data_IF_357452686049
#
_entry.id   IF_357452686049
#
_cell.length_a   1.000
_cell.length_b   1.000
_cell.length_c   1.000
_cell.angle_alpha   90.00
_cell.angle_beta   90.00
_cell.angle_gamma   90.00
#
_symmetry.space_group_name_H-M   'P 1'
#
loop_
_entity.id
_entity.type
_entity.pdbx_description
1 polymer ?
#
# COMPACT_ATOMS: atom_id res chain seq x y z
N UNK A 1 1.97 33.18 41.84
CA UNK A 1 2.69 33.11 40.57
C UNK A 1 4.19 32.15 40.81
N UNK A 2 4.21 30.80 40.89
CA UNK A 2 5.61 30.50 40.18
C UNK A 2 5.47 28.90 40.47
N UNK A 3 4.58 27.92 39.64
CA UNK A 3 4.34 26.89 39.71
C UNK A 3 3.96 26.83 38.37
N UNK A 4 4.20 27.15 37.58
CA UNK A 4 3.85 26.87 35.92
C UNK A 4 4.63 26.60 35.29
N UNK A 5 5.94 27.03 35.52
CA UNK A 5 7.77 26.95 34.80
C UNK A 5 7.96 25.63 34.85
N UNK A 6 8.03 24.72 35.76
CA UNK A 6 8.48 23.34 36.33
C UNK A 6 8.27 22.54 35.30
N UNK A 7 6.74 22.20 34.67
CA UNK A 7 6.33 21.13 34.06
C UNK A 7 6.61 21.40 32.41
N UNK A 8 6.40 22.49 32.01
CA UNK A 8 7.11 22.62 30.42
C UNK A 8 8.50 22.04 30.54
N UNK A 9 9.38 22.86 31.16
CA UNK A 9 11.15 22.22 31.15
C UNK A 9 11.01 20.42 31.62
N UNK A 10 10.44 20.40 32.20
CA UNK A 10 10.59 18.48 31.94
C UNK A 10 9.91 17.63 30.98
N UNK A 11 9.25 18.44 30.40
CA UNK A 11 8.10 17.19 29.28
C UNK A 11 9.64 17.92 28.21
N UNK A 12 10.25 18.67 28.06
CA UNK A 12 10.84 19.07 26.94
C UNK A 12 12.37 18.56 27.27
N UNK A 13 12.92 18.23 28.49
CA UNK A 13 13.87 17.41 28.70
C UNK A 13 13.67 15.91 28.33
N UNK A 14 12.61 15.25 28.73
CA UNK A 14 12.23 13.61 28.32
C UNK A 14 12.41 13.98 26.58
N UNK A 15 11.66 14.27 26.05
CA UNK A 15 11.65 14.57 24.56
C UNK A 15 13.28 14.80 24.03
N UNK A 16 13.97 15.56 24.74
CA UNK A 16 15.40 15.32 24.39
C UNK A 16 16.17 14.26 24.26
N UNK A 17 16.25 13.34 25.57
CA UNK A 17 16.55 12.70 26.01
C UNK A 17 16.37 11.50 25.05
N UNK A 18 15.21 11.16 25.12
CA UNK A 18 14.42 10.06 23.81
C UNK A 18 14.97 9.97 22.36
N UNK A 19 15.37 11.09 22.27
CA UNK A 19 15.57 11.70 20.38
C UNK A 19 17.45 11.44 20.68
N UNK A 20 17.83 12.13 22.04
CA UNK A 20 19.27 11.40 21.75
C UNK A 20 19.77 10.27 21.94
N UNK A 21 18.92 9.20 22.24
CA UNK A 21 19.25 7.59 23.02
C UNK A 21 18.72 7.30 21.13
N UNK A 22 18.29 7.42 20.71
CA UNK A 22 17.51 6.85 19.41
C UNK A 22 18.57 7.10 18.10
N UNK A 23 19.10 8.50 18.23
CA UNK A 23 20.35 8.64 17.16
C UNK A 23 21.67 8.00 17.62
N UNK A 24 21.82 7.67 18.35
CA UNK A 24 22.46 6.30 18.94
C UNK A 24 22.62 5.17 18.78
N UNK A 25 21.39 4.80 18.78
CA UNK A 25 20.80 3.70 18.26
C UNK A 25 20.94 3.67 16.76
N UNK A 26 20.64 4.69 16.27
CA UNK A 26 21.00 4.98 14.59
C UNK A 26 22.35 4.91 14.07
N UNK A 27 23.74 5.00 14.87
CA UNK A 27 24.87 5.40 14.75
C UNK A 27 25.40 3.63 14.84
N UNK A 28 24.41 3.03 15.31
CA UNK A 28 24.84 1.42 15.35
C UNK A 28 24.99 0.62 14.02
N UNK A 29 24.40 1.35 12.67
CA UNK A 29 24.30 1.39 11.39
C UNK A 29 25.87 1.74 10.74
N UNK A 30 27.02 0.87 10.88
CA UNK A 30 27.59 0.82 10.47
C UNK A 30 28.34 0.25 9.08
N UNK A 31 27.54 -0.86 8.86
CA UNK A 31 27.95 -1.73 6.88
C UNK A 31 26.63 -1.64 6.36
N UNK A 32 26.80 -2.03 5.11
CA UNK A 32 25.89 -1.94 4.16
C UNK A 32 24.74 -3.36 5.06
N UNK A 33 24.63 -4.25 5.18
CA UNK A 33 23.85 -5.19 5.99
C UNK A 33 22.67 -4.43 6.82
N UNK A 34 22.70 -3.85 7.99
CA UNK A 34 22.59 -3.17 8.98
C UNK A 34 21.64 -1.84 8.12
N UNK A 35 22.40 -1.11 6.92
CA UNK A 35 21.89 -0.03 6.18
C UNK A 35 20.32 -0.67 5.70
N UNK A 36 20.61 -1.76 4.94
CA UNK A 36 19.79 -2.64 4.73
C UNK A 36 18.41 -3.39 5.77
N UNK A 37 18.61 -3.88 6.54
CA UNK A 37 18.02 -3.94 8.23
C UNK A 37 17.06 -2.81 8.43
N UNK A 38 18.26 -1.40 8.79
CA UNK A 38 17.27 -0.02 8.54
C UNK A 38 16.41 0.36 7.78
N UNK A 39 16.58 0.40 6.77
CA UNK A 39 15.55 0.64 5.52
C UNK A 39 14.47 -0.24 5.39
N UNK A 40 13.76 -1.59 5.40
CA UNK A 40 13.36 -2.46 5.57
C UNK A 40 12.85 -2.38 6.61
N UNK A 41 12.69 -2.26 8.17
CA UNK A 41 12.28 -1.88 9.34
C UNK A 41 11.52 -0.43 9.08
N UNK A 42 12.41 0.80 8.07
CA UNK A 42 11.76 2.11 8.66
C UNK A 42 10.78 2.31 7.41
N UNK A 43 11.01 1.66 6.36
CA UNK A 43 9.89 2.01 5.01
C UNK A 43 8.41 1.84 5.23
N UNK A 44 8.12 0.18 6.24
CA UNK A 44 6.77 0.28 6.82
C UNK A 44 6.41 1.43 7.60
N UNK A 45 6.82 2.03 8.67
CA UNK A 45 7.20 3.21 9.61
C UNK A 45 6.40 4.39 8.97
N UNK A 46 7.24 4.57 7.23
CA UNK A 46 7.14 5.93 6.56
C UNK A 46 6.11 5.66 6.03
N UNK A 47 5.68 4.22 5.86
CA UNK A 47 4.36 4.44 4.84
C UNK A 47 3.04 4.31 5.83
N UNK A 48 3.12 4.26 7.09
CA UNK A 48 2.08 3.75 8.05
C UNK A 48 1.09 4.94 8.28
N UNK A 49 1.40 6.35 7.79
CA UNK A 49 0.80 7.54 8.05
C UNK A 49 -0.61 7.57 6.96
N UNK A 50 0.28 7.18 5.42
CA UNK A 50 -0.49 7.17 4.46
C UNK A 50 -1.31 5.76 4.60
N UNK A 51 -0.94 5.09 4.71
CA UNK A 51 -1.69 3.40 4.82
C UNK A 51 -3.54 3.51 5.89
N UNK A 52 -2.93 4.66 7.10
CA UNK A 52 -4.05 4.39 8.35
C UNK A 52 -5.17 5.15 7.23
N UNK A 53 -4.67 6.46 6.44
CA UNK A 53 -5.66 7.50 6.03
C UNK A 53 -6.53 6.58 4.82
N UNK A 54 -5.55 6.03 4.08
CA UNK A 54 -6.12 4.91 3.39
C UNK A 54 -7.67 3.98 3.86
N UNK A 55 -6.91 3.10 5.02
CA UNK A 55 -7.72 2.41 6.17
C UNK A 55 -9.68 2.84 6.45
N UNK A 56 -8.91 4.21 6.96
CA UNK A 56 -9.66 5.43 7.12
C UNK A 56 -10.86 5.53 6.16
N UNK A 57 -10.35 6.11 5.04
CA UNK A 57 -11.26 6.10 3.71
C UNK A 57 -12.02 5.12 3.35
N UNK A 58 -11.69 3.59 3.59
CA UNK A 58 -12.38 2.32 3.10
C UNK A 58 -13.40 2.39 4.56
N UNK A 59 -13.24 2.79 5.73
CA UNK A 59 -13.90 2.79 7.25
C UNK A 59 -15.26 3.17 6.61
N UNK A 60 -15.04 5.11 6.04
CA UNK A 60 -16.14 5.89 5.58
C UNK A 60 -17.13 5.53 4.87
N UNK A 61 -16.34 4.36 4.13
CA UNK A 61 -16.66 3.83 2.76
C UNK A 61 -17.99 2.39 3.07
N UNK A 62 -17.29 1.79 4.19
CA UNK A 62 -18.26 0.82 4.96
C UNK A 62 -19.31 1.44 5.61
N UNK A 63 -19.12 2.71 6.21
CA UNK A 63 -20.32 3.78 7.23
C UNK A 63 -21.36 4.13 6.11
N UNK A 64 -20.90 5.05 4.90
CA UNK A 64 -21.89 5.23 3.94
C UNK A 64 -22.70 4.00 3.35
N UNK A 65 -22.13 2.88 2.95
CA UNK A 65 -22.74 1.66 2.79
C UNK A 65 -24.10 1.07 3.44
N UNK A 66 -23.71 0.72 5.13
CA UNK A 66 -24.52 1.05 6.18
C UNK A 66 -25.23 1.71 6.01
N UNK A 67 -25.34 2.99 6.07
CA UNK A 67 -26.51 4.11 6.32
C UNK A 67 -27.47 4.00 4.72
N UNK A 68 -26.72 3.86 3.80
CA UNK A 68 -27.48 3.88 2.63
C UNK A 68 -28.43 2.54 2.76
N UNK A 69 -27.90 1.35 3.22
CA UNK A 69 -28.69 0.39 3.67
C UNK A 69 -30.07 0.69 4.40
N UNK A 70 -29.37 1.44 5.38
CA UNK A 70 -30.77 1.56 7.17
C UNK A 70 -31.77 2.31 5.93
N UNK A 71 -31.64 3.85 5.14
CA UNK A 71 -32.33 4.34 4.59
C UNK A 71 -33.35 3.57 3.94
N UNK A 72 -32.69 3.29 2.91
CA UNK A 72 -33.72 2.00 1.94
C UNK A 72 -34.50 0.90 2.87
N UNK A 73 -33.99 0.35 3.99
CA UNK A 73 -34.92 -0.63 5.12
C UNK A 73 -35.59 -0.19 5.79
N UNK A 74 -35.95 1.55 6.46
CA UNK A 74 -36.51 1.65 7.28
C UNK A 74 -37.83 2.62 6.76
N UNK A 75 -39.02 2.24 7.44
CA UNK A 75 -40.06 2.74 6.60
C UNK A 75 -40.90 3.90 7.42
N UNK A 76 -39.44 4.47 8.36
CA UNK A 76 -39.51 5.79 9.62
C UNK A 76 -38.97 6.83 8.54
N UNK A 77 -39.93 7.79 7.94
CA UNK A 77 -39.41 8.58 7.08
C UNK A 77 -38.50 9.94 8.03
N UNK A 78 -38.52 9.81 9.31
CA UNK A 78 -37.76 10.98 9.80
C UNK A 78 -35.68 9.55 9.88
N UNK A 79 -36.36 8.71 10.30
CA UNK A 79 -35.54 7.54 10.18
C UNK A 79 -34.05 7.55 8.85
N UNK A 80 -35.19 7.93 7.97
CA UNK A 80 -34.53 7.50 6.66
C UNK A 80 -33.87 8.52 6.35
N UNK A 81 -34.57 9.68 7.22
CA UNK A 81 -33.65 10.94 6.25
C UNK A 81 -32.61 11.37 6.94
N UNK A 82 -32.40 10.88 8.22
CA UNK A 82 -31.28 10.88 9.08
C UNK A 82 -30.19 10.25 8.14
N UNK A 83 -30.52 9.02 7.84
CA UNK A 83 -29.56 8.33 6.73
C UNK A 83 -29.31 8.64 5.61
N UNK A 84 -29.88 9.11 4.98
CA UNK A 84 -29.84 9.90 3.90
C UNK A 84 -28.85 11.40 4.38
N UNK A 85 -28.74 12.16 5.28
CA UNK A 85 -28.17 12.85 5.78
C UNK A 85 -26.34 12.17 5.92
N UNK A 86 -26.72 10.88 6.92
CA UNK A 86 -25.03 10.34 6.96
C UNK A 86 -24.71 9.86 5.36
N UNK A 87 -25.48 9.53 4.78
CA UNK A 87 -24.85 9.12 3.72
C UNK A 87 -24.29 10.02 2.59
N UNK A 88 -24.87 11.38 2.85
CA UNK A 88 -24.57 12.35 1.83
C UNK A 88 -23.36 12.88 2.72
N UNK A 89 -23.11 13.18 3.77
CA UNK A 89 -21.83 13.42 4.32
C UNK A 89 -20.74 12.81 4.28
N UNK A 90 -21.03 11.10 4.50
CA UNK A 90 -19.93 10.26 4.14
C UNK A 90 -19.22 10.48 2.55
N UNK A 91 -20.45 10.59 1.95
CA UNK A 91 -19.63 10.95 0.51
C UNK A 91 -18.84 12.22 0.39
N UNK A 92 -19.15 13.10 0.36
CA UNK A 92 -18.53 14.58 0.97
C UNK A 92 -17.57 14.17 1.73
N UNK A 93 -17.26 13.64 2.79
CA UNK A 93 -15.73 13.43 3.32
C UNK A 93 -14.82 12.77 2.71
N UNK A 94 -15.46 11.14 2.13
CA UNK A 94 -15.12 10.27 1.05
C UNK A 94 -14.21 11.35 -0.19
N UNK A 95 -14.84 12.18 -1.41
CA UNK A 95 -14.85 12.91 -2.00
C UNK A 95 -13.63 14.14 -1.33
N UNK A 96 -13.17 14.74 -0.25
CA UNK A 96 -12.54 15.46 0.13
C UNK A 96 -11.38 14.74 0.17
N UNK A 97 -11.01 13.47 0.94
CA UNK A 97 -10.07 12.40 1.16
C UNK A 97 -9.83 12.38 -0.36
N UNK A 98 -10.12 11.96 -1.11
CA UNK A 98 -10.01 11.48 -2.29
C UNK A 98 -9.18 12.12 -3.28
N UNK A 99 -9.96 13.94 -3.20
CA UNK A 99 -8.88 15.42 -3.83
C UNK A 99 -7.61 15.45 -2.69
N UNK A 100 -7.21 15.27 -1.59
CA UNK A 100 -6.59 15.39 -0.87
C UNK A 100 -5.09 14.57 -0.76
N UNK A 101 -5.90 12.63 -1.43
CA UNK A 101 -4.98 11.98 -1.08
C UNK A 101 -4.11 12.02 -2.61
N UNK A 102 -4.64 12.42 -3.70
CA UNK A 102 -3.71 12.32 -5.18
C UNK A 102 -2.58 12.43 -5.18
N UNK A 103 -1.89 13.59 -4.89
CA UNK A 103 -0.48 14.28 -4.78
C UNK A 103 0.24 13.07 -4.03
N UNK A 104 -0.35 13.12 -2.78
CA UNK A 104 0.36 12.17 -1.59
C UNK A 104 0.40 10.49 -2.08
N UNK A 105 -0.38 10.21 -2.83
CA UNK A 105 -0.20 8.58 -3.33
C UNK A 105 1.17 8.44 -4.36
N UNK A 106 0.72 9.38 -4.85
CA UNK A 106 2.09 9.58 -6.21
C UNK A 106 3.41 10.10 -5.50
N UNK A 107 3.72 10.71 -4.47
CA UNK A 107 4.70 11.31 -3.61
C UNK A 107 5.03 9.60 -2.83
N UNK A 108 4.10 9.16 -2.47
CA UNK A 108 4.32 8.06 -1.66
C UNK A 108 5.13 6.66 -2.40
N UNK A 109 4.48 6.33 -3.58
CA UNK A 109 4.95 5.50 -4.63
C UNK A 109 6.52 6.14 -4.97
N UNK A 110 6.67 7.29 -5.59
CA UNK A 110 8.06 7.56 -5.91
C UNK A 110 8.70 7.61 -4.52
N UNK A 111 9.07 7.97 -3.73
CA UNK A 111 10.20 7.85 -2.88
C UNK A 111 9.95 6.79 -2.11
N UNK A 112 8.99 5.88 -1.78
CA UNK A 112 9.33 4.52 -1.53
C UNK A 112 9.52 3.19 -2.07
N UNK A 113 9.49 3.58 -3.60
CA UNK A 113 10.10 3.01 -4.92
C UNK A 113 11.87 3.48 -4.35
N UNK A 114 12.06 4.45 -4.31
CA UNK A 114 13.71 4.89 -4.37
C UNK A 114 14.53 4.36 -2.99
N UNK A 115 13.53 4.06 -1.79
CA UNK A 115 14.01 3.52 -0.77
C UNK A 115 13.85 2.02 -1.13
N UNK A 116 13.37 1.05 -1.89
CA UNK A 116 13.42 -0.15 -2.02
C UNK A 116 14.49 -0.60 -3.38
N UNK A 117 14.49 0.41 -4.32
CA UNK A 117 15.88 0.73 -5.11
C UNK A 117 17.06 0.69 -4.56
N UNK A 118 17.25 1.39 -3.25
CA UNK A 118 18.48 1.33 -2.26
C UNK A 118 18.49 0.54 -1.74
N UNK A 119 17.62 -0.23 -1.29
CA UNK A 119 17.87 -1.88 -0.67
C UNK A 119 18.01 -3.29 -2.04
N UNK A 120 17.42 -2.92 -3.11
CA UNK A 120 18.33 -3.74 -3.84
C UNK A 120 19.99 -3.22 -4.48
N UNK A 121 20.12 -1.89 -4.61
CA UNK A 121 21.72 -1.45 -4.96
C UNK A 121 22.13 -2.44 -3.94
N UNK A 122 21.99 -2.54 -2.19
CA UNK A 122 22.87 -3.06 -1.03
C UNK A 122 22.77 -4.81 -1.63
N UNK A 123 21.49 -5.15 -1.73
CA UNK A 123 21.54 -6.43 -2.39
C UNK A 123 22.71 -6.98 -3.19
N UNK A 124 22.88 -6.00 -4.39
CA UNK A 124 23.82 -6.56 -5.56
C UNK A 124 25.00 -5.54 -4.90
N UNK A 125 25.56 -5.30 -4.15
CA UNK A 125 26.64 -5.00 -3.47
C UNK A 125 26.88 -5.81 -2.85
N UNK A 126 26.27 -6.51 -1.82
CA UNK A 126 26.86 -7.83 -0.92
C UNK A 126 26.75 -9.31 -1.83
N UNK A 127 26.04 -9.34 -3.00
CA UNK A 127 26.11 -10.10 -4.02
C UNK A 127 27.53 -10.37 -4.76
N UNK A 128 27.66 -9.25 -5.59
CA UNK A 128 28.81 -8.80 -6.15
C UNK A 128 30.64 -8.77 -5.51
N UNK A 129 30.47 -8.70 -3.72
CA UNK A 129 31.72 -8.66 -3.01
C UNK A 129 32.16 -10.23 -3.73
N UNK A 130 33.86 -9.64 -3.71
CA UNK A 130 34.71 -10.62 -3.68
C UNK A 130 34.78 -11.87 -2.93
N UNK A 131 34.03 -12.93 -3.11
CA UNK A 131 33.70 -13.94 -2.05
C UNK A 131 34.71 -14.92 -2.44
N UNK A 132 34.44 -16.06 -3.05
CA UNK A 132 35.82 -17.09 -2.91
C UNK A 132 36.01 -17.47 -4.57
N UNK A 133 37.27 -16.91 -5.09
CA UNK A 133 37.75 -16.72 -6.37
C UNK A 133 37.53 -18.50 -6.93
N UNK A 134 37.11 -18.77 -8.13
CA UNK A 134 37.39 -19.64 -8.61
C UNK A 134 37.96 -20.10 -10.14
N UNK A 135 38.04 -21.05 -10.60
CA UNK A 135 38.76 -21.07 -11.65
C UNK A 135 38.08 -22.27 -12.91
N UNK A 136 37.52 -21.36 -13.71
CA UNK A 136 36.25 -22.52 -14.00
C UNK A 136 36.58 -23.50 -15.31
N UNK A 137 37.72 -22.81 -16.01
CA UNK A 137 37.95 -23.72 -17.26
C UNK A 137 39.75 -23.91 -17.00
N UNK A 138 39.86 -25.04 -17.61
CA UNK A 138 41.47 -24.77 -17.53
C UNK A 138 42.71 -23.23 -18.15
N UNK A 139 43.71 -23.21 -17.44
CA UNK A 139 43.89 -22.35 -18.17
C UNK A 139 44.44 -22.43 -19.92
N UNK A 140 44.80 -21.60 -20.69
CA UNK A 140 44.98 -21.75 -21.44
C UNK A 140 46.68 -21.21 -22.11
N UNK A 141 47.51 -21.97 -22.60
CA UNK A 141 48.76 -21.40 -23.19
C UNK A 141 48.39 -20.79 -24.13
N UNK A 142 49.20 -19.61 -24.46
CA UNK A 142 49.02 -18.68 -25.74
C UNK A 142 49.95 -18.84 -26.46
N UNK A 143 49.88 -18.63 -27.60
CA UNK A 143 51.01 -18.47 -28.71
C UNK A 143 51.99 -17.43 -28.25
N UNK A 144 52.92 -17.33 -28.82
CA UNK A 144 53.60 -16.17 -28.95
C UNK A 144 53.38 -14.53 -29.51
N UNK A 145 53.17 -13.66 -28.90
CA UNK A 145 52.65 -12.59 -29.19
C UNK A 145 53.89 -11.39 -29.62
N UNK A 146 53.50 -10.73 -30.15
CA UNK A 146 54.52 -9.31 -30.76
C UNK A 146 54.22 -8.24 -29.45
N UNK A 147 55.39 -7.86 -29.12
CA UNK A 147 54.97 -6.03 -28.35
C UNK A 147 53.76 -6.02 -27.24
N UNK A 148 53.61 -7.63 -26.54
CA UNK A 148 52.47 -6.99 -25.30
C UNK A 148 53.45 -7.13 -24.31
N UNK A 149 54.59 -6.93 -24.26
CA UNK A 149 55.79 -6.90 -22.86
C UNK A 149 57.03 -6.86 -23.41
N UNK A 150 57.39 -5.24 -23.77
CA UNK A 150 58.55 -4.93 -24.47
C UNK A 150 58.10 -4.79 -25.70
N UNK A 151 59.42 -4.35 -26.44
CA UNK A 151 59.63 -4.67 -28.54
C UNK A 151 59.60 -6.41 -28.58
N UNK A 152 60.13 -7.12 -28.03
CA UNK A 152 60.02 -8.18 -28.46
C UNK A 152 58.60 -9.50 -28.69
N UNK A 153 58.86 -10.93 -28.89
CA UNK A 153 57.83 -11.44 -28.14
C UNK A 153 57.66 -12.11 -27.24
N UNK A 154 56.72 -12.21 -26.73
CA UNK A 154 55.95 -12.60 -25.21
C UNK A 154 55.11 -14.09 -25.14
N UNK A 155 55.13 -14.60 -24.37
CA UNK A 155 54.24 -16.29 -24.22
C UNK A 155 53.17 -15.68 -23.34
N UNK A 156 52.24 -15.97 -23.38
CA UNK A 156 50.98 -15.86 -22.58
C UNK A 156 50.12 -16.47 -21.88
N UNK A 157 49.70 -16.61 -21.26
CA UNK A 157 48.89 -17.41 -20.31
C UNK A 157 47.17 -17.12 -19.89
N UNK A 158 46.43 -17.59 -20.40
CA UNK A 158 45.25 -17.25 -20.20
C UNK A 158 44.30 -17.45 -19.34
N UNK A 159 43.97 -17.11 -18.35
CA UNK A 159 43.16 -17.92 -16.87
C UNK A 159 42.18 -16.91 -17.12
N UNK A 160 41.05 -18.15 -16.74
CA UNK A 160 39.34 -17.58 -16.24
C UNK A 160 39.32 -17.57 -15.14
N UNK A 161 38.84 -16.61 -14.88
CA UNK A 161 38.34 -16.26 -13.34
C UNK A 161 36.81 -16.03 -13.08
N UNK A 162 36.64 -17.05 -12.01
CA UNK A 162 34.86 -16.81 -11.80
C UNK A 162 35.13 -16.33 -10.62
N UNK A 163 34.31 -15.38 -10.06
CA UNK A 163 33.70 -15.04 -8.43
C UNK A 163 32.55 -16.00 -8.10
N UNK A 164 32.96 -16.78 -7.23
CA UNK A 164 31.59 -17.44 -6.70
C UNK A 164 30.84 -16.39 -5.41
N UNK A 165 29.36 -15.89 -6.09
CA UNK A 165 28.99 -15.11 -5.71
C UNK A 165 27.99 -15.81 -4.02
N UNK A 166 28.38 -15.00 -3.11
CA UNK A 166 27.05 -15.62 -2.01
C UNK A 166 25.52 -16.03 -2.62
N UNK A 167 25.14 -17.56 -2.00
CA UNK A 167 23.75 -17.39 -2.74
C UNK A 167 22.90 -17.16 -1.95
N UNK A 168 22.97 -16.49 -0.46
CA UNK A 168 22.29 -16.15 0.71
C UNK A 168 22.95 -14.81 1.22
N UNK A 169 21.94 -13.59 1.30
CA UNK A 169 22.28 -13.01 2.51
C UNK A 169 22.36 -13.20 4.13
N UNK A 170 23.62 -13.81 4.42
CA UNK A 170 23.85 -14.48 5.71
C UNK A 170 23.63 -13.60 6.82
N UNK A 171 24.19 -12.12 6.30
CA UNK A 171 24.41 -11.02 7.11
C UNK A 171 23.26 -10.41 7.94
N UNK A 172 21.73 -10.81 7.39
CA UNK A 172 20.51 -10.43 8.22
C UNK A 172 20.34 -11.72 8.98
N UNK A 173 20.76 -12.84 9.09
CA UNK A 173 20.64 -13.55 10.07
C UNK A 173 21.34 -13.11 11.44
N UNK A 174 22.46 -12.68 11.28
CA UNK A 174 23.15 -12.55 13.30
C UNK A 174 23.69 -11.15 13.07
N UNK A 175 22.73 -10.09 12.60
CA UNK A 175 23.16 -8.38 12.39
C UNK A 175 23.58 -8.00 13.96
N UNK A 176 24.97 -7.61 14.05
CA UNK A 176 25.06 -6.90 14.97
C UNK A 176 24.59 -5.36 15.37
N UNK A 177 23.80 -5.55 17.04
CA UNK A 177 23.06 -4.42 17.06
C UNK A 177 21.80 -4.45 16.49
N UNK A 178 20.78 -5.40 15.98
CA UNK A 178 19.41 -5.85 15.67
C UNK A 178 19.15 -4.82 15.88
N UNK A 179 19.16 -5.30 17.58
CA UNK A 179 17.35 -4.24 18.16
C UNK A 179 17.68 -2.77 18.59
N UNK A 180 19.02 -2.45 18.35
CA UNK A 180 19.09 -0.66 18.27
C UNK A 180 18.97 -0.13 16.86
N UNK A 181 19.30 -0.77 16.04
CA UNK A 181 18.79 -0.71 14.35
C UNK A 181 17.10 -0.74 14.23
N UNK A 182 16.71 -1.26 14.75
CA UNK A 182 15.61 -1.68 15.01
C UNK A 182 14.82 -0.56 15.32
N UNK A 183 15.42 -0.29 16.31
CA UNK A 183 14.54 1.08 17.18
C UNK A 183 14.84 1.96 16.93
N UNK A 184 15.85 2.42 15.87
CA UNK A 184 16.33 3.27 15.47
C UNK A 184 15.33 3.79 14.29
N UNK A 185 14.92 2.51 13.42
CA UNK A 185 14.57 2.45 12.51
C UNK A 185 13.03 2.83 12.41
N UNK A 186 12.19 2.24 13.61
CA UNK A 186 11.10 2.70 14.14
C UNK A 186 10.77 4.05 14.82
N UNK A 187 11.59 4.92 14.83
CA UNK A 187 11.70 6.35 14.92
C UNK A 187 11.96 7.13 13.89
N UNK A 188 12.33 6.34 12.72
CA UNK A 188 12.82 6.73 11.67
C UNK A 188 11.84 9.04 11.28
N UNK A 189 10.81 8.78 11.64
CA UNK A 189 10.29 9.97 11.81
C UNK A 189 10.86 11.47 12.43
N UNK A 190 11.78 10.49 13.84
CA UNK A 190 12.49 11.75 14.49
C UNK A 190 14.34 11.78 14.37
N UNK A 191 14.35 10.93 13.87
CA UNK A 191 15.48 11.07 13.50
C UNK A 191 16.27 12.50 12.39
N UNK A 192 17.10 12.78 13.04
CA UNK A 192 18.10 14.38 11.99
C UNK A 192 18.91 13.40 10.76
N UNK A 193 19.23 12.25 11.20
CA UNK A 193 20.50 11.80 10.10
C UNK A 193 20.25 10.41 10.42
N UNK A 194 20.75 9.48 9.08
CA UNK A 194 20.64 8.50 8.61
C UNK A 194 22.18 7.93 8.74
N UNK A 195 22.66 6.60 8.77
CA UNK A 195 24.15 5.71 7.97
C UNK A 195 23.81 5.29 7.16
N UNK A 196 24.31 6.08 6.06
CA UNK A 196 24.58 5.20 4.42
C UNK A 196 25.81 4.60 3.86
N UNK A 197 25.60 3.83 3.12
CA UNK A 197 26.62 3.05 2.62
C UNK A 197 27.16 4.74 1.58
N UNK A 198 28.72 4.72 1.59
CA UNK A 198 29.19 6.06 0.50
C UNK A 198 28.91 5.32 -1.00
N UNK A 199 28.14 6.21 -1.39
CA UNK A 199 27.95 6.03 -3.18
C UNK A 199 28.99 5.70 -4.11
N UNK A 200 30.11 5.98 -3.50
CA UNK A 200 31.73 5.45 -3.73
C UNK A 200 31.98 3.66 -3.28
N UNK A 201 31.35 3.23 -2.41
CA UNK A 201 31.40 1.91 -1.64
C UNK A 201 30.68 1.16 -2.82
N UNK A 202 29.58 1.24 -3.68
CA UNK A 202 29.00 0.95 -4.73
C UNK A 202 29.82 0.65 -5.56
N UNK A 203 31.06 0.94 -6.21
CA UNK A 203 32.33 1.03 -7.09
C UNK A 203 32.78 -0.51 -6.69
N UNK A 204 33.24 -1.27 -7.79
CA UNK A 204 34.59 -2.33 -7.56
C UNK A 204 35.65 -1.79 -7.23
N UNK A 205 36.09 -1.05 -6.38
CA UNK A 205 37.24 -0.60 -6.00
C UNK A 205 38.50 -1.78 -5.17
N UNK A 206 39.41 -1.08 -5.65
CA UNK A 206 40.77 -1.83 -4.73
C UNK A 206 41.03 -3.76 -5.28
N UNK A 207 40.71 -3.91 -6.04
CA UNK A 207 40.93 -4.95 -6.81
C UNK A 207 42.70 -5.68 -6.57
N UNK A 208 43.27 -6.10 -5.78
CA UNK A 208 44.47 -6.62 -6.09
C UNK A 208 44.63 -8.23 -6.99
N UNK A 209 45.13 -8.36 -7.87
CA UNK A 209 45.74 -9.39 -8.27
C UNK A 209 46.87 -9.95 -8.24
N UNK A 210 47.83 -10.80 -7.28
CA UNK A 210 48.92 -11.25 -7.52
C UNK A 210 48.98 -12.47 -8.48
N UNK A 211 50.09 -11.92 -9.58
CA UNK A 211 50.51 -12.90 -10.28
C UNK A 211 52.07 -12.91 -9.71
N UNK A 212 52.69 -14.56 -10.21
CA UNK A 212 53.58 -15.04 -9.52
C UNK A 212 54.23 -15.96 -11.07
N UNK A 213 55.62 -15.68 -11.00
CA UNK A 213 55.89 -16.54 -12.29
C UNK A 213 57.60 -16.72 -11.57
N UNK A 214 58.09 -18.14 -11.85
CA UNK A 214 59.00 -18.90 -11.63
C UNK A 214 59.84 -19.29 -12.74
N UNK A 215 61.00 -19.08 -12.74
CA UNK A 215 62.16 -20.05 -13.59
C UNK A 215 61.74 -18.90 -14.71
N UNK A 216 62.10 -19.75 -16.00
CA UNK A 216 61.98 -18.79 -17.49
C UNK A 216 60.71 -19.50 -17.93
N UNK A 217 59.82 -18.73 -17.98
CA UNK A 217 58.56 -18.19 -18.50
C UNK A 217 58.43 -18.60 -19.78
N UNK A 218 59.54 -18.92 -20.68
CA UNK A 218 59.03 -19.07 -22.05
C UNK A 218 58.60 -20.73 -22.31
N UNK A 219 58.67 -21.26 -21.34
CA UNK A 219 58.29 -22.97 -20.93
C UNK A 219 56.54 -23.05 -19.94
N UNK A 220 55.89 -22.12 -20.84
CA UNK A 220 54.61 -21.95 -20.05
C UNK A 220 53.59 -22.86 -20.98
N UNK A 221 53.96 -24.25 -21.53
CA UNK A 221 53.03 -24.54 -22.93
C UNK A 221 51.87 -25.39 -22.59
N UNK A 222 52.26 -25.33 -21.10
CA UNK A 222 50.71 -26.37 -20.41
C UNK A 222 49.89 -25.78 -19.58
N UNK A 223 48.81 -26.18 -19.33
CA UNK A 223 47.80 -25.32 -18.39
C UNK A 223 48.17 -26.25 -17.12
N UNK A 224 47.89 -25.25 -15.70
CA UNK A 224 48.38 -26.00 -14.73
C UNK A 224 47.31 -26.93 -13.98
N UNK A 225 47.44 -28.01 -13.21
CA UNK A 225 46.00 -28.59 -12.65
C UNK A 225 45.00 -28.02 -11.94
N UNK A 226 45.61 -26.60 -11.10
CA UNK A 226 44.83 -26.08 -10.44
C UNK A 226 44.45 -24.96 -11.02
N UNK A 227 44.14 -24.65 -12.74
CA UNK A 227 43.70 -23.99 -13.97
C UNK A 227 43.66 -22.17 -13.81
N UNK A 228 44.62 -22.12 -12.24
CA UNK A 228 45.34 -20.65 -12.34
C UNK A 228 46.64 -20.35 -12.73
N UNK A 229 47.25 -21.26 -13.60
CA UNK A 229 47.93 -20.50 -14.39
C UNK A 229 48.82 -21.46 -15.38
N UNK A 230 49.69 -21.40 -15.90
CA UNK A 230 50.38 -22.12 -16.98
C UNK A 230 51.62 -22.09 -16.45
N UNK A 231 52.16 -23.70 -16.34
CA UNK A 231 53.13 -24.19 -15.72
C UNK A 231 54.02 -25.40 -16.33
N UNK A 232 54.97 -25.67 -16.09
CA UNK A 232 55.40 -27.25 -16.38
C UNK A 232 56.74 -27.75 -15.35
N UNK A 233 56.44 -29.38 -14.93
CA UNK A 233 57.46 -29.50 -14.19
C UNK A 233 57.75 -30.72 -14.95
N UNK A 234 58.78 -31.06 -15.10
CA UNK A 234 60.42 -31.97 -16.65
C UNK A 234 59.34 -32.38 -17.62
N UNK A 235 58.32 -33.08 -17.92
CA UNK A 235 57.79 -33.65 -18.79
C UNK A 235 55.72 -33.29 -18.59
N UNK A 236 55.28 -32.69 -17.15
CA UNK A 236 53.81 -33.29 -17.23
C UNK A 236 53.62 -31.58 -17.17
N UNK A 237 51.82 -31.33 -17.23
CA UNK A 237 51.03 -30.44 -16.18
C UNK A 237 51.28 -30.90 -14.53
N UNK A 238 51.45 -30.00 -14.03
CA UNK A 238 51.31 -30.09 -12.32
C UNK A 238 50.85 -28.80 -11.65
N UNK A 239 50.07 -28.84 -10.07
CA UNK A 239 49.87 -27.91 -9.67
C UNK A 239 50.67 -26.52 -9.84
N UNK A 240 50.49 -25.67 -9.39
CA UNK A 240 51.47 -24.35 -9.27
C UNK A 240 52.25 -24.82 -8.02
N UNK A 241 51.78 -25.10 -6.83
CA UNK A 241 52.82 -25.22 -6.04
C UNK A 241 54.17 -25.84 -6.34
N UNK A 242 53.99 -26.76 -7.47
CA UNK A 242 55.06 -27.85 -7.61
C UNK A 242 55.73 -27.39 -8.91
N UNK A 243 55.85 -26.38 -9.56
CA UNK A 243 56.15 -25.78 -10.87
C UNK A 243 57.40 -25.10 -10.68
N UNK A 244 58.46 -25.96 -11.89
CA UNK A 244 59.86 -25.32 -11.76
C UNK A 244 60.34 -24.01 -12.83
N UNK A 245 59.24 -24.24 -13.43
CA UNK A 245 58.83 -23.12 -14.66
C UNK A 245 57.34 -23.18 -14.67
N UNK A 246 56.86 -21.14 -14.65
CA UNK A 246 55.56 -21.04 -15.02
C UNK A 246 55.04 -19.39 -14.50
N UNK A 247 54.09 -19.14 -14.70
CA UNK A 247 53.08 -18.56 -14.32
C UNK A 247 51.73 -18.58 -14.14
N UNK A 248 51.18 -17.67 -12.88
CA UNK A 248 49.82 -18.00 -12.87
C UNK A 248 49.35 -16.62 -11.64
N UNK A 249 48.25 -16.81 -11.43
CA UNK A 249 47.27 -15.83 -10.20
C UNK A 249 47.23 -16.95 -9.20
N UNK A 250 48.23 -16.48 -7.90
CA UNK A 250 48.08 -16.82 -6.36
C UNK A 250 47.06 -16.56 -6.03
N UNK A 251 46.97 -14.83 -6.74
CA UNK A 251 45.71 -14.45 -5.05
C UNK A 251 45.04 -13.58 -5.76
N UNK A 252 43.47 -13.35 -5.40
CA UNK A 252 43.14 -12.27 -6.29
C UNK A 252 42.10 -12.04 -4.98
N UNK A 253 42.45 -10.58 -4.25
CA UNK A 253 41.60 -9.88 -3.38
C UNK A 253 41.13 -8.64 -3.66
N UNK A 254 40.36 -8.28 -2.75
CA UNK A 254 40.24 -6.71 -2.99
C UNK A 254 41.14 -6.56 -1.56
N UNK A 255 41.73 -4.95 -1.67
CA UNK A 255 41.90 -4.61 -0.76
C UNK A 255 40.61 -3.73 0.14
N UNK A 256 40.50 -4.84 1.31
CA UNK A 256 39.70 -5.20 2.06
C UNK A 256 39.59 -3.61 2.94
N UNK A 257 39.10 -2.42 2.63
CA UNK A 257 38.63 -1.56 3.74
C UNK A 257 37.05 -1.83 3.44
N UNK A 258 36.90 -2.20 4.64
CA UNK A 258 35.42 -2.44 5.10
C UNK A 258 34.94 -1.66 4.89
N UNK A 259 33.59 -1.57 4.12
CA UNK A 259 32.39 -0.39 3.50
C UNK A 259 32.13 -0.11 4.79
N UNK A 260 32.31 1.29 5.49
CA UNK A 260 31.61 1.60 6.83
C UNK A 260 30.68 2.89 6.12
N UNK A 261 29.86 3.10 6.59
CA UNK A 261 28.70 4.07 6.17
C UNK A 261 29.13 4.95 6.70
N UNK A 262 28.56 6.18 6.35
CA UNK A 262 28.75 7.65 6.52
C UNK A 262 26.89 7.93 6.81
N UNK A 263 27.56 9.06 7.97
CA UNK A 263 26.15 9.46 8.22
C UNK A 263 25.89 10.73 7.08
N UNK A 264 24.11 11.09 7.43
CA UNK A 264 24.04 11.90 6.11
C UNK A 264 22.82 12.22 6.77
N UNK A 265 22.55 13.77 6.62
CA UNK A 265 21.10 14.72 7.23
C UNK A 265 20.00 13.74 6.43
N UNK A 266 19.06 13.82 7.17
CA UNK A 266 17.55 13.71 6.16
C UNK A 266 16.77 15.06 5.58
N UNK A 267 17.06 15.95 6.62
CA UNK A 267 16.98 17.04 6.16
C UNK A 267 17.96 18.14 6.59
N UNK A 268 18.71 18.76 5.37
CA UNK A 268 19.77 19.65 5.71
C UNK A 268 19.85 21.01 6.17
N UNK A 269 20.68 21.29 6.96
CA UNK A 269 20.42 22.92 7.69
C UNK A 269 20.63 24.09 6.73
N UNK A 270 20.82 23.79 5.76
CA UNK A 270 21.17 24.43 4.30
C UNK A 270 20.79 24.30 2.86
N UNK A 271 20.31 24.85 1.84
CA UNK A 271 20.18 24.76 0.18
C UNK A 271 18.77 23.42 0.16
N UNK A 272 17.88 23.55 1.21
CA UNK A 272 16.55 22.70 0.95
C UNK A 272 15.66 24.05 0.13
N UNK A 273 15.62 23.32 -0.80
CA UNK A 273 14.82 23.59 -2.43
C UNK A 273 13.43 23.04 -2.39
N UNK A 274 12.84 22.21 -1.59
CA UNK A 274 11.67 21.47 -1.76
C UNK A 274 11.12 21.44 -0.43
N UNK A 275 10.68 22.83 0.02
CA UNK A 275 10.42 22.84 1.91
C UNK A 275 10.96 22.27 2.40
N UNK A 276 11.77 21.61 3.49
CA UNK A 276 12.50 21.14 4.45
C UNK A 276 13.51 20.18 3.78
N UNK A 277 13.20 19.23 2.52
CA UNK A 277 13.90 18.75 1.82
C UNK A 277 14.67 19.37 0.47
N UNK A 278 15.99 18.84 0.54
CA UNK A 278 17.17 18.99 -0.81
C UNK A 278 16.96 18.53 -1.61
N UNK A 279 16.10 18.62 -3.34
CA UNK A 279 15.66 17.98 -4.08
C UNK A 279 17.43 17.52 -4.08
N UNK A 280 17.61 16.13 -5.04
CA UNK A 280 19.12 15.60 -5.52
C UNK A 280 19.05 16.16 -6.64
N UNK A 281 20.66 16.45 -7.18
CA UNK A 281 20.68 16.70 -8.74
C UNK A 281 20.58 15.32 -9.20
N UNK A 282 19.13 15.18 -9.62
CA UNK A 282 18.53 13.97 -10.65
C UNK A 282 19.85 13.92 -12.19
N UNK A 283 20.75 12.86 -11.98
CA UNK A 283 20.93 12.28 -13.74
C UNK A 283 19.53 11.31 -13.96
N UNK A 284 19.22 11.83 -15.11
CA UNK A 284 18.03 11.36 -15.79
C UNK A 284 18.78 9.33 -15.81
N UNK A 285 17.91 8.78 -15.43
CA UNK A 285 18.84 6.97 -15.63
C UNK A 285 20.23 6.52 -14.64
N UNK A 286 20.12 7.49 -13.63
CA UNK A 286 20.98 7.03 -12.46
C UNK A 286 20.85 5.62 -12.01
N UNK A 287 21.54 4.40 -12.21
CA UNK A 287 21.81 3.02 -11.93
C UNK A 287 21.42 3.08 -10.34
N UNK A 288 22.31 3.80 -9.58
CA UNK A 288 22.74 3.70 -8.18
C UNK A 288 21.79 4.96 -7.48
N UNK A 289 20.76 4.48 -7.03
CA UNK A 289 20.44 5.31 -5.70
C UNK A 289 21.44 5.72 -4.96
N UNK A 290 22.04 7.42 -5.22
CA UNK A 290 22.32 7.75 -3.88
C UNK A 290 22.25 7.84 -2.97
N UNK A 291 23.20 8.74 -1.47
CA UNK A 291 22.77 8.55 -0.38
C UNK A 291 22.02 9.91 -0.36
N UNK A 292 22.20 11.26 -0.49
CA UNK A 292 21.38 12.30 -1.46
C UNK A 292 19.95 12.07 -1.46
N UNK A 293 19.83 11.10 -2.60
CA UNK A 293 18.22 10.70 -3.23
C UNK A 293 17.32 9.67 -1.97
N UNK A 294 18.48 9.42 -1.12
CA UNK A 294 18.05 8.27 0.04
C UNK A 294 17.18 9.18 0.95
N UNK A 295 18.01 10.27 1.63
CA UNK A 295 17.75 11.17 2.43
C UNK A 295 16.49 11.80 1.58
N UNK A 296 16.38 12.15 0.36
CA UNK A 296 15.41 13.12 -0.04
C UNK A 296 14.21 12.10 0.09
N UNK A 297 13.92 11.19 0.27
CA UNK A 297 12.69 10.33 -0.40
C UNK A 297 12.72 10.10 1.40
N UNK A 298 13.58 10.05 1.96
CA UNK A 298 12.90 9.62 3.42
C UNK A 298 12.18 11.64 3.94
N UNK A 299 13.18 12.11 3.78
CA UNK A 299 12.41 13.44 4.00
C UNK A 299 10.88 14.07 3.33
N UNK A 300 10.36 13.38 2.37
CA UNK A 300 9.55 13.40 1.75
C UNK A 300 8.29 12.63 2.61
N UNK A 301 8.67 11.51 2.68
CA UNK A 301 7.92 10.40 3.10
C UNK A 301 7.49 10.65 4.32
N UNK A 302 8.40 11.68 5.16
CA UNK A 302 8.66 11.93 6.77
C UNK A 302 7.32 12.90 6.75
N UNK A 303 7.35 14.08 5.52
CA UNK A 303 6.56 15.15 5.11
C UNK A 303 4.74 14.65 4.59
N UNK A 304 5.07 13.29 4.01
CA UNK A 304 3.83 13.13 2.99
C UNK A 304 2.76 12.63 4.32
N UNK A 305 1.83 13.57 4.97
CA UNK A 305 0.94 12.60 5.50
C UNK A 305 -0.82 12.95 4.56
N UNK A 306 -1.28 11.77 5.23
CA UNK A 306 -2.68 11.84 4.51
C UNK A 306 -3.25 11.62 6.06
N UNK A 307 -4.51 12.73 6.05
CA UNK A 307 -5.52 12.32 6.79
C UNK A 307 -6.75 11.98 6.59
N UNK A 308 -6.99 10.91 6.74
CA UNK A 308 -7.89 10.06 6.39
C UNK A 308 -9.42 10.79 6.97
N UNK A 309 -10.61 10.51 6.54
CA UNK A 309 -11.73 10.98 6.79
C UNK A 309 -11.72 10.49 8.01
N UNK A 310 -12.59 11.34 9.06
CA UNK A 310 -13.41 10.97 10.09
C UNK A 310 -14.48 10.10 9.85
N UNK A 311 -14.76 9.21 10.71
CA UNK A 311 -15.87 8.29 11.25
C UNK A 311 -16.68 9.06 11.59
N UNK A 312 -18.28 8.37 11.43
CA UNK A 312 -19.30 9.38 11.75
C UNK A 312 -20.02 8.86 12.87
N UNK A 313 -19.84 7.64 12.54
CA UNK A 313 -19.99 6.59 13.76
C UNK A 313 -19.48 7.08 15.25
N UNK A 314 -18.27 7.80 15.26
CA UNK A 314 -17.28 8.17 16.62
C UNK A 314 -17.34 9.31 16.92
N UNK A 315 -18.46 9.88 16.06
CA UNK A 315 -18.67 11.64 16.16
C UNK A 315 -19.62 11.46 17.07
N UNK A 316 -20.17 12.57 18.09
CA UNK A 316 -21.48 13.20 18.86
C UNK A 316 -21.84 13.85 18.18
N UNK A 317 -23.22 13.74 17.75
CA UNK A 317 -24.43 14.53 16.83
C UNK A 317 -23.80 15.77 17.33
N UNK A 318 -23.50 16.61 18.10
CA UNK A 318 -22.96 18.02 18.55
C UNK A 318 -21.81 18.33 17.66
N UNK A 319 -21.02 17.11 17.45
CA UNK A 319 -19.56 17.72 16.41
C UNK A 319 -20.20 17.54 15.13
N UNK A 320 -21.23 17.15 14.85
CA UNK A 320 -21.66 16.62 13.68
C UNK A 320 -22.13 18.26 12.99
N UNK A 321 -23.30 18.54 14.00
CA UNK A 321 -24.28 19.82 13.96
C UNK A 321 -22.80 20.91 13.98
N UNK A 322 -21.96 20.89 14.37
CA UNK A 322 -21.03 21.69 14.41
C UNK A 322 -20.20 21.95 12.63
N UNK A 323 -19.83 21.06 12.18
CA UNK A 323 -19.93 21.10 10.76
C UNK A 323 -20.30 21.26 9.53
N UNK A 324 -19.68 22.73 9.07
CA UNK A 324 -20.07 23.47 8.18
C UNK A 324 -21.16 22.83 7.03
N UNK A 325 -20.19 21.93 6.47
CA UNK A 325 -20.58 21.05 5.23
C UNK A 325 -21.93 20.07 5.74
N UNK A 326 -22.04 19.68 7.13
CA UNK A 326 -23.06 18.80 7.65
C UNK A 326 -24.05 19.96 7.62
N UNK A 327 -23.92 20.80 8.27
CA UNK A 327 -25.03 21.54 8.18
C UNK A 327 -25.57 22.48 6.62
N UNK A 328 -24.62 22.34 5.51
CA UNK A 328 -25.30 22.64 4.35
C UNK A 328 -25.98 21.76 3.84
N UNK A 329 -25.52 20.40 3.90
CA UNK A 329 -26.19 18.72 3.25
C UNK A 329 -27.67 19.11 4.18
N UNK A 330 -27.61 19.51 5.68
CA UNK A 330 -28.96 19.56 6.38
C UNK A 330 -30.44 20.35 5.96
N UNK A 331 -29.59 21.60 5.39
CA UNK A 331 -30.19 22.78 4.98
C UNK A 331 -30.46 22.28 3.67
N UNK A 332 -29.89 21.89 2.52
CA UNK A 332 -30.59 21.62 1.33
C UNK A 332 -31.21 20.32 1.81
N UNK A 333 -31.36 18.77 2.68
CA UNK A 333 -32.10 18.01 2.86
C UNK A 333 -33.50 18.54 3.36
N UNK A 334 -33.84 19.34 3.88
CA UNK A 334 -35.15 20.03 4.56
C UNK A 334 -35.57 20.75 3.97
N UNK A 335 -34.79 21.72 3.29
CA UNK A 335 -35.33 23.10 2.60
C UNK A 335 -35.48 22.91 0.98
N UNK A 336 -34.74 22.13 0.53
CA UNK A 336 -34.64 21.86 -0.91
C UNK A 336 -33.70 23.04 -1.41
N UNK A 337 -33.53 23.86 -0.80
CA UNK A 337 -32.33 24.71 -1.65
C UNK A 337 -30.89 25.21 0.23
N UNK A 338 -29.72 26.37 -0.36
CA UNK A 338 -28.81 26.56 0.76
C UNK A 338 -29.27 27.28 1.02
N UNK A 339 -29.49 28.68 1.51
CA UNK A 339 -29.85 30.27 1.42
C UNK A 339 -28.37 30.88 2.44
N UNK A 340 -28.11 31.78 1.61
CA UNK A 340 -26.40 32.84 2.48
C UNK A 340 -27.16 33.82 3.61
N UNK A 341 -28.47 32.85 3.75
CA UNK A 341 -28.99 33.93 4.79
C UNK A 341 -28.97 33.05 6.41
N UNK A 342 -29.39 32.21 6.12
CA UNK A 342 -29.73 31.09 7.28
C UNK A 342 -28.76 30.91 8.07
N UNK A 343 -28.79 31.30 9.34
CA UNK A 343 -27.42 31.59 10.88
C UNK A 343 -27.22 30.19 10.98
N UNK A 344 -26.03 30.28 11.27
CA UNK A 344 -25.24 28.93 11.81
C UNK A 344 -25.97 28.26 12.89
N UNK A 345 -26.17 28.86 13.82
CA UNK A 345 -27.38 28.24 15.13
C UNK A 345 -28.43 27.50 14.03
N UNK A 346 -29.13 27.88 13.44
CA UNK A 346 -30.20 27.48 12.93
C UNK A 346 -30.03 26.59 11.72
N UNK A 347 -29.04 26.22 11.30
CA UNK A 347 -28.70 25.05 10.60
C UNK A 347 -27.40 23.86 11.50
N UNK A 348 -27.32 24.28 12.44
CA UNK A 348 -26.90 23.13 13.76
C UNK A 348 -28.33 22.81 13.77
N UNK A 349 -29.11 23.46 14.86
CA UNK A 349 -30.31 22.72 14.67
C UNK A 349 -30.84 22.02 13.91
N UNK A 350 -30.97 21.97 12.87
CA UNK A 350 -31.53 20.99 11.37
C UNK A 350 -30.69 19.84 11.54
N UNK A 351 -28.89 19.42 11.63
CA UNK A 351 -28.54 19.04 12.04
C UNK A 351 -28.79 17.84 13.64
N UNK A 352 -29.27 18.70 14.59
CA UNK A 352 -29.72 17.98 15.74
C UNK A 352 -31.40 17.61 15.00
N UNK A 353 -31.86 17.95 14.52
CA UNK A 353 -33.51 17.44 14.44
C UNK A 353 -33.15 15.98 13.37
N UNK A 354 -32.48 16.15 12.37
CA UNK A 354 -32.20 14.87 11.50
C UNK A 354 -31.30 13.59 12.18
N UNK A 355 -31.11 14.43 13.55
CA UNK A 355 -29.94 13.14 14.00
C UNK A 355 -30.26 12.72 15.19
N UNK A 356 -30.97 13.30 16.04
CA UNK A 356 -31.41 13.19 17.65
C UNK A 356 -30.55 13.85 18.54
N UNK A 357 -30.55 13.01 19.60
CA UNK A 357 -29.76 13.70 21.01
C UNK A 357 -28.54 13.93 20.54
N UNK A 358 -28.12 15.18 20.89
CA UNK A 358 -26.66 15.98 20.71
C UNK A 358 -25.53 14.76 21.62
N UNK A 359 -26.39 14.99 22.81
CA UNK A 359 -25.42 14.21 23.91
C UNK A 359 -24.94 12.87 23.35
N UNK A 360 -25.29 12.26 22.18
CA UNK A 360 -25.35 10.84 21.88
C UNK A 360 -24.44 10.50 20.76
N UNK A 361 -23.60 9.53 20.42
CA UNK A 361 -22.60 9.30 19.17
C UNK A 361 -23.40 8.86 18.29
N UNK A 362 -23.39 8.90 17.08
CA UNK A 362 -23.87 8.33 15.70
C UNK A 362 -24.32 6.46 16.04
N UNK A 363 -23.16 6.01 16.24
CA UNK A 363 -23.22 4.45 16.89
C UNK A 363 -24.15 4.24 17.67
N UNK A 364 -24.34 5.10 18.80
CA UNK A 364 -25.30 4.66 19.59
C UNK A 364 -26.87 5.01 19.35
N UNK A 365 -27.19 6.11 18.59
CA UNK A 365 -28.20 6.68 18.28
C UNK A 365 -28.83 5.89 17.36
N UNK A 366 -27.89 5.41 16.08
CA UNK A 366 -28.70 5.16 14.85
C UNK A 366 -27.70 4.10 14.49
N UNK A 367 -26.58 3.66 15.08
CA UNK A 367 -26.07 2.37 14.50
C UNK A 367 -26.41 0.82 14.85
N UNK A 368 -26.26 1.15 16.48
CA UNK A 368 -26.53 0.02 17.34
C UNK A 368 -28.23 -0.83 16.98
N UNK A 369 -29.11 0.44 16.73
CA UNK A 369 -30.21 -0.19 16.60
C UNK A 369 -30.42 -0.85 15.31
N UNK A 370 -29.26 -0.75 13.92
CA UNK A 370 -29.70 -1.55 13.00
C UNK A 370 -29.22 -3.16 13.21
N UNK A 371 -28.55 -3.62 14.51
CA UNK A 371 -27.72 -4.81 14.76
C UNK A 371 -29.08 -5.92 14.80
N UNK A 372 -30.59 -5.28 15.26
CA UNK A 372 -32.04 -6.05 15.09
C UNK A 372 -32.32 -5.82 13.52
N UNK A 373 -31.96 -5.79 13.04
CA UNK A 373 -32.81 -5.47 11.49
C UNK A 373 -32.03 -6.30 10.66
N UNK A 374 -32.77 -7.36 10.09
CA UNK A 374 -32.85 -8.64 9.16
C UNK A 374 -33.51 -8.65 8.04
N UNK A 375 -32.62 -8.03 6.85
CA UNK A 375 -33.72 -7.69 5.40
C UNK A 375 -34.39 -8.99 5.26
N UNK A 376 -35.53 -9.57 4.81
CA UNK A 376 -36.70 -10.28 4.50
C UNK A 376 -36.23 -10.57 3.01
N UNK A 377 -35.06 -10.96 2.25
CA UNK A 377 -35.13 -11.62 1.20
C UNK A 377 -34.21 -13.21 0.59
N UNK A 378 -34.34 -13.59 -0.32
CA UNK A 378 -33.85 -15.21 -0.25
C UNK A 378 -33.12 -14.64 -1.50
N UNK A 379 -31.45 -15.72 -1.76
CA UNK A 379 -31.06 -15.37 -2.59
C UNK A 379 -31.10 -17.51 -2.93
N UNK A 380 -31.23 -17.43 -4.35
CA UNK A 380 -31.59 -19.29 -4.79
C UNK A 380 -32.07 -20.18 -3.69
N UNK A 381 -32.68 -19.77 -3.16
CA UNK A 381 -34.17 -20.17 -1.78
C UNK A 381 -33.68 -20.72 -0.68
N UNK A 382 -32.77 -19.80 -0.35
CA UNK A 382 -31.37 -19.86 1.10
C UNK A 382 -32.29 -17.91 1.20
N UNK A 383 -32.82 -18.16 2.68
CA UNK A 383 -32.98 -16.84 3.50
C UNK A 383 -32.24 -16.34 3.96
N UNK A 384 -31.94 -14.68 3.92
CA UNK A 384 -30.81 -13.78 4.21
C UNK A 384 -31.28 -14.15 5.80
N UNK A 385 -29.95 -14.25 6.42
CA UNK A 385 -29.92 -14.27 8.38
C UNK A 385 -28.86 -13.48 8.47
N UNK A 386 -28.19 -11.99 7.89
CA UNK A 386 -27.12 -11.30 8.27
C UNK A 386 -28.27 -9.87 8.31
N UNK A 387 -27.99 -9.15 9.63
CA UNK A 387 -28.41 -8.03 9.74
C UNK A 387 -27.65 -7.15 9.04
N UNK A 388 -28.32 -5.91 8.69
CA UNK A 388 -28.13 -4.39 8.56
C UNK A 388 -26.23 -4.45 8.45
N UNK A 389 -25.77 -3.90 9.72
CA UNK A 389 -24.55 -4.22 9.79
C UNK A 389 -23.25 -4.88 9.40
N UNK A 390 -24.04 -6.62 9.23
CA UNK A 390 -23.03 -7.40 8.46
C UNK A 390 -23.17 -7.42 7.09
N UNK A 391 -24.45 -7.19 6.59
CA UNK A 391 -24.70 -6.88 5.32
C UNK A 391 -23.76 -6.28 4.53
N UNK A 392 -23.77 -4.86 5.38
CA UNK A 392 -22.45 -3.12 4.76
C UNK A 392 -21.47 -3.73 4.21
N UNK A 393 -20.75 -5.12 5.04
CA UNK A 393 -19.66 -5.22 4.99
C UNK A 393 -19.17 -6.59 3.85
N UNK A 394 -20.37 -7.13 4.09
CA UNK A 394 -20.56 -8.48 3.04
C UNK A 394 -20.47 -7.99 1.43
N UNK A 395 -20.35 -9.40 0.91
CA UNK A 395 -20.68 -9.83 -0.66
C UNK A 395 -21.81 -9.83 -0.97
N UNK A 396 -23.04 -9.68 0.17
CA UNK A 396 -24.35 -10.13 0.19
C UNK A 396 -24.66 -8.10 -0.31
N UNK A 397 -23.98 -7.31 0.00
CA UNK A 397 -24.28 -5.77 0.23
C UNK A 397 -25.44 -5.79 -0.95
N UNK A 398 -24.47 -6.06 -2.41
CA UNK A 398 -25.45 -5.35 -3.67
C UNK A 398 -27.02 -5.99 -3.69
N UNK A 399 -26.90 -7.64 -2.82
CA UNK A 399 -28.30 -8.18 -3.11
C UNK A 399 -29.39 -6.86 -2.24
N UNK A 400 -28.75 -6.88 -1.25
CA UNK A 400 -29.58 -6.32 -0.11
C UNK A 400 -30.19 -4.86 -0.49
N UNK A 401 -29.35 -4.22 -0.76
CA UNK A 401 -29.45 -2.59 -1.39
C UNK A 401 -30.12 -3.08 -3.15
N UNK A 402 -30.30 -3.85 -3.66
CA UNK A 402 -31.03 -4.30 -4.39
C UNK A 402 -32.75 -4.66 -4.33
N UNK A 403 -32.61 -5.37 -3.22
CA UNK A 403 -33.86 -6.23 -2.44
C UNK A 403 -34.64 -4.46 -1.99
N UNK A 404 -33.91 -3.72 -1.68
CA UNK A 404 -34.23 -2.59 -1.03
C UNK A 404 -35.06 -1.27 -1.43
N UNK A 405 -33.80 -1.13 -2.65
CA UNK A 405 -34.29 -0.34 -3.69
C UNK A 405 -35.25 -0.58 -4.21
N UNK A 406 -35.53 -1.87 -4.80
CA UNK A 406 -36.52 -2.87 -5.84
C UNK A 406 -37.83 -2.35 -5.03
N UNK A 407 -38.43 -2.06 -3.34
CA UNK A 407 -39.29 -2.34 -3.45
C UNK A 407 -41.12 -1.47 -4.21
N UNK A 408 -40.27 -0.63 -4.50
CA UNK A 408 -41.35 0.37 -5.12
C UNK A 408 -41.58 -0.31 -6.92
N UNK A 409 -40.64 -1.24 -7.35
CA UNK A 409 -40.81 -1.70 -8.86
C UNK A 409 -41.41 -3.38 -8.43
N UNK A 410 -41.36 -3.81 -7.20
CA UNK A 410 -42.21 -4.82 -6.87
C UNK A 410 -43.34 -4.37 -6.07
N UNK A 411 -43.90 -3.34 -6.26
CA UNK A 411 -45.35 -3.11 -5.68
C UNK A 411 -46.09 -2.54 -7.26
N UNK A 412 -45.24 -1.87 -8.18
CA UNK A 412 -45.82 -1.57 -8.95
C UNK A 412 -46.00 -3.45 -9.83
N UNK A 413 -45.05 -4.28 -9.92
CA UNK A 413 -45.50 -5.30 -10.55
C UNK A 413 -46.40 -6.23 -9.99
N UNK A 414 -46.56 -5.65 -8.41
CA UNK A 414 -47.84 -6.86 -7.69
C UNK A 414 -49.00 -5.87 -8.28
N UNK A 415 -49.07 -5.19 -8.06
CA UNK A 415 -50.56 -4.49 -8.59
C UNK A 415 -51.13 -4.08 -9.65
N UNK A 416 -49.65 -5.09 -10.81
CA UNK A 416 -49.90 -4.99 -12.45
C UNK A 416 -50.68 -6.57 -12.70
N UNK A 417 -49.99 -7.40 -11.61
CA UNK A 417 -50.62 -8.76 -11.47
C UNK A 417 -52.11 -9.13 -11.51
N UNK A 418 -52.32 -8.04 -10.56
CA UNK A 418 -53.98 -7.92 -9.50
C UNK A 418 -54.82 -7.02 -10.64
N UNK A 419 -54.37 -6.60 -11.07
CA UNK A 419 -54.75 -5.31 -12.45
C UNK A 419 -55.44 -6.66 -13.39
N UNK A 420 -54.24 -7.98 -13.95
CA UNK A 420 -54.58 -8.54 -15.24
C UNK A 420 -55.37 -9.74 -14.73
N UNK A 421 -55.54 -9.97 -13.31
CA UNK A 421 -56.07 -11.15 -12.87
C UNK A 421 -57.87 -10.68 -12.90
N UNK A 422 -58.13 -9.25 -12.28
CA UNK A 422 -59.52 -8.72 -12.56
C UNK A 422 -59.92 -8.63 -13.44
N UNK A 423 -58.89 -8.42 -14.71
CA UNK A 423 -59.68 -7.86 -15.82
C UNK A 423 -59.95 -9.21 -16.27
N UNK A 424 -59.14 -9.88 -16.70
CA UNK A 424 -59.27 -11.70 -16.69
C UNK A 424 -60.76 -11.88 -16.39
N UNK A 425 -61.15 -12.16 -14.84
CA UNK A 425 -62.02 -12.09 -13.78
C UNK A 425 -63.52 -11.94 -14.76
N UNK A 426 -63.46 -10.54 -15.23
CA UNK A 426 -64.50 -9.46 -15.69
C UNK A 426 -64.75 -9.85 -17.17
N UNK A 427 -63.69 -10.09 -17.61
CA UNK A 427 -63.82 -11.04 -18.83
C UNK A 427 -64.54 -11.97 -19.11
N UNK A 428 -64.13 -13.08 -18.05
CA UNK A 428 -64.94 -14.58 -18.04
C UNK A 428 -66.37 -14.49 -17.48
N UNK A 429 -66.90 -13.35 -16.57
CA UNK A 429 -67.94 -13.13 -15.94
C UNK A 429 -68.84 -12.55 -17.50
N UNK A 430 -68.50 -11.41 -18.32
CA UNK A 430 -69.03 -11.18 -19.21
C UNK A 430 -69.37 -12.05 -20.00
N UNK A 431 -68.54 -13.24 -20.44
CA UNK A 431 -68.83 -14.67 -21.42
C UNK A 431 -69.64 -15.43 -20.64
N UNK A 432 -69.72 -15.58 -19.33
CA UNK A 432 -70.96 -16.35 -18.76
C UNK A 432 -72.39 -15.41 -18.92
N UNK A 433 -72.18 -14.08 -18.46
CA UNK A 433 -73.51 -13.52 -18.94
C UNK A 433 -74.28 -13.72 -20.49
N UNK A 434 -73.39 -13.59 -20.92
CA UNK A 434 -73.32 -13.63 -22.93
C UNK A 434 -74.12 -15.21 -23.13
N UNK A 435 -73.81 -16.58 -22.73
CA UNK A 435 -73.96 -17.78 -22.57
C UNK A 435 -75.72 -18.16 -22.29
N UNK A 436 -75.80 -17.19 -20.59
CA UNK A 436 -76.63 -17.41 -20.15
C UNK A 436 -78.07 -16.67 -20.53
N UNK A 437 -77.51 -15.57 -21.65
CA UNK A 437 -78.45 -14.40 -22.43
C UNK A 437 -79.13 -15.54 -23.17
N UNK A 438 -77.73 -16.07 -24.30
CA UNK A 438 -78.32 -17.07 -25.48
C UNK A 438 -79.15 -18.02 -25.08
N UNK A 439 -78.81 -19.33 -23.76
CA UNK A 439 -79.78 -19.91 -23.49
C UNK A 439 -81.13 -19.45 -23.49
N UNK A 440 -81.31 -18.46 -22.31
CA UNK A 440 -83.07 -18.25 -22.51
C UNK A 440 -83.51 -17.62 -23.46
N UNK A 441 -82.79 -17.19 -24.83
CA UNK A 441 -83.31 -16.67 -26.21
C UNK A 441 -83.76 -18.01 -27.05
N UNK A 442 -82.83 -19.34 -26.78
CA UNK A 442 -83.04 -20.25 -27.19
C UNK A 442 -84.16 -21.15 -26.66
N UNK A 443 -84.23 -21.44 -25.25
CA UNK A 443 -85.58 -21.54 -24.31
C UNK A 443 -86.67 -20.98 -24.71
N UNK A 444 -87.06 -19.74 -25.03
CA UNK A 444 -87.82 -18.85 -25.39
C UNK A 444 -88.30 -19.22 -26.56
N UNK A 445 -87.55 -19.18 -27.68
CA UNK A 445 -87.82 -19.91 -28.76
C UNK A 445 -88.32 -21.15 -29.32
N UNK A 446 -87.94 -22.38 -28.39
CA UNK A 446 -88.57 -23.32 -28.38
C UNK A 446 -89.69 -23.60 -27.47
N UNK A 447 -89.99 -22.96 -26.93
CA UNK A 447 -91.56 -22.79 -26.03
C UNK A 447 -92.50 -21.94 -26.71
N UNK A 448 -92.01 -21.08 -27.81
CA UNK A 448 -92.85 -20.75 -28.82
C UNK A 448 -93.26 -21.21 -30.03
N UNK A 449 -91.98 -21.99 -30.28
CA UNK A 449 -92.57 -23.58 -31.17
C UNK A 449 -93.46 -24.35 -30.99
N UNK A 450 -93.34 -24.79 -29.60
CA UNK A 450 -94.16 -25.59 -29.09
C UNK A 450 -95.37 -25.17 -28.91
N UNK A 451 -95.67 -23.73 -29.03
CA UNK A 451 -96.95 -22.90 -28.89
C UNK A 451 -97.75 -22.93 -30.31
N UNK A 452 -96.88 -23.24 -30.81
CA UNK A 452 -97.19 -23.26 -32.78
C UNK A 452 -97.89 -24.66 -33.16
N UNK A 453 -97.81 -25.86 -32.20
CA UNK A 453 -97.78 -27.21 -32.83
C UNK A 453 -99.21 -27.66 -32.25
N UNK A 454 -99.56 -27.09 -30.85
CA UNK A 454 -101.04 -26.89 -30.45
C UNK A 454 -102.07 -26.36 -31.44
#
# INVERSE_FOLDING_TARGET
MHTSIVATLTLLTFLHAVSADIEKDAAKVKEPCQEMLFLTEALPVLKSNFNNGLEQIEDVKREAKLFQLAACNTDNTQQRAAYKFLTALSYSRLHQAENSTKGAREAMGEHATTIERRIHNLQMLLKHRIGRTTYPTDAVPGQEEANVLSSGTAKNCKITVDNAQPTDLKCLTAVENKDAITRAAKAIRELKEIHATPDTGFGLTGLEITIAAVGTVDNTDKASTDKNGCAENANSASPMANADLGMGITKISQTATAITTKQAKIEPDDGADDGKCKKPVRTENAILVTTDMLSYAICKLRSTTVTGPQKLSQQKIENIANDNTAQRIAELLTTGKIDATTPTEKRAEMVIALLGDKSKTVEEQLITPLKSKTPNYGIEGNQNAKNLKDLSTSGAYAAALAFCSGKAVREVAAARKTQATEEKNLQIAKEKKKMIATKKNVISKMESAKLKME
#
